data_IF_367193718990
#
_entry.id   IF_367193718990
#
_cell.length_a   1.000
_cell.length_b   1.000
_cell.length_c   1.000
_cell.angle_alpha   90.00
_cell.angle_beta   90.00
_cell.angle_gamma   90.00
#
_symmetry.space_group_name_H-M   'P 1'
#
loop_
_entity.id
_entity.type
_entity.pdbx_description
1 polymer ?
#
# COMPACT_ATOMS: atom_id res chain seq x y z
N UNK A 1 22.76 4.01 0.37
CA UNK A 1 23.04 5.37 1.52
C UNK A 1 22.51 6.71 0.66
N UNK A 2 22.69 7.08 -0.44
CA UNK A 2 22.07 8.79 -1.03
C UNK A 2 20.69 8.46 -0.84
N UNK A 3 19.56 7.13 -1.23
CA UNK A 3 18.47 7.21 -1.02
C UNK A 3 18.01 7.45 0.19
N UNK A 4 18.92 6.80 1.55
CA UNK A 4 18.37 7.33 2.93
C UNK A 4 18.69 8.47 3.35
N UNK A 5 19.69 8.93 2.85
CA UNK A 5 20.29 10.67 2.98
C UNK A 5 19.22 11.31 2.81
N UNK A 6 18.88 11.12 1.18
CA UNK A 6 17.80 12.02 0.76
C UNK A 6 16.12 11.89 1.03
N UNK A 7 15.95 10.57 1.52
CA UNK A 7 14.80 10.68 2.38
C UNK A 7 14.72 10.77 3.48
N UNK A 8 15.45 11.24 4.60
CA UNK A 8 15.69 11.53 5.80
C UNK A 8 16.04 13.23 6.01
N UNK A 9 16.40 13.95 4.67
CA UNK A 9 16.51 15.35 4.29
C UNK A 9 14.61 15.21 3.75
N UNK A 10 14.41 14.86 3.55
CA UNK A 10 12.74 15.07 2.74
C UNK A 10 11.73 14.91 4.03
N UNK A 11 12.17 14.59 5.08
CA UNK A 11 11.40 14.72 6.11
C UNK A 11 11.70 15.62 7.14
N UNK A 12 12.54 16.10 7.15
CA UNK A 12 13.13 17.26 7.97
C UNK A 12 12.42 18.43 7.23
N UNK A 13 12.00 18.52 6.04
CA UNK A 13 11.88 19.16 4.92
C UNK A 13 10.05 19.77 5.05
N UNK A 14 9.64 18.32 5.24
CA UNK A 14 8.04 17.93 5.41
C UNK A 14 7.56 18.39 6.62
N UNK A 15 8.83 18.47 7.73
CA UNK A 15 8.62 18.73 9.61
C UNK A 15 8.65 20.22 9.14
N UNK A 16 9.72 20.81 8.70
CA UNK A 16 9.60 22.48 8.70
C UNK A 16 8.63 22.90 8.02
N UNK A 17 8.14 22.37 7.24
CA UNK A 17 6.94 22.93 6.04
C UNK A 17 5.43 22.66 6.36
N UNK A 18 5.77 21.84 7.96
CA UNK A 18 3.93 21.53 8.43
C UNK A 18 3.31 21.01 7.43
N UNK A 19 3.92 20.01 6.88
CA UNK A 19 3.49 19.22 5.62
C UNK A 19 2.04 18.33 6.45
N UNK A 20 2.27 17.87 7.63
CA UNK A 20 0.90 17.35 7.93
C UNK A 20 0.29 18.21 8.24
N UNK A 21 0.49 19.26 8.96
CA UNK A 21 -0.68 20.32 9.51
C UNK A 21 -1.17 21.00 8.57
N UNK A 22 -0.67 20.90 7.28
CA UNK A 22 -1.06 21.09 5.78
C UNK A 22 -2.33 20.08 5.74
N UNK A 23 -1.59 18.81 5.52
CA UNK A 23 -2.67 17.78 4.73
C UNK A 23 -3.48 17.81 5.97
N UNK A 24 -3.52 17.72 7.08
CA UNK A 24 -4.70 17.21 8.05
C UNK A 24 -6.10 18.55 7.83
N UNK A 25 -5.61 19.97 7.64
CA UNK A 25 -6.24 21.42 7.33
C UNK A 25 -6.95 21.19 5.68
N UNK A 26 -6.10 20.54 4.55
CA UNK A 26 -6.90 20.18 3.28
C UNK A 26 -7.40 18.68 3.08
N UNK A 27 -7.05 17.88 4.24
CA UNK A 27 -8.45 16.94 4.31
C UNK A 27 -9.44 17.28 5.09
N UNK A 28 -9.46 18.69 6.45
CA UNK A 28 -9.98 18.96 6.87
C UNK A 28 -10.76 18.03 7.52
N UNK A 29 -11.98 18.52 8.50
CA UNK A 29 -12.48 17.30 9.91
C UNK A 29 -13.49 16.32 9.27
N UNK A 30 -13.43 15.67 8.48
CA UNK A 30 -14.39 14.83 7.55
C UNK A 30 -13.56 13.70 7.45
N UNK A 31 -12.24 13.34 7.48
CA UNK A 31 -12.04 11.91 7.51
C UNK A 31 -11.23 11.47 9.38
N UNK A 32 -11.77 10.51 8.99
CA UNK A 32 -11.64 9.95 10.53
C UNK A 32 -9.59 9.18 10.20
N UNK A 33 -9.32 9.66 11.59
CA UNK A 33 -8.34 9.73 12.08
C UNK A 33 -7.67 7.69 11.29
N UNK A 34 -8.42 6.78 11.60
CA UNK A 34 -8.79 5.25 11.36
C UNK A 34 -8.73 5.37 9.82
N UNK A 35 -9.13 5.79 8.65
CA UNK A 35 -8.85 5.83 7.38
C UNK A 35 -7.29 5.92 6.50
N UNK A 36 -6.41 7.19 7.53
CA UNK A 36 -5.24 7.60 7.32
C UNK A 36 -4.44 5.93 6.49
N UNK A 37 -4.54 5.18 6.94
CA UNK A 37 -3.53 3.90 6.82
C UNK A 37 -3.94 3.51 5.13
N UNK A 38 -5.42 3.70 4.74
CA UNK A 38 -6.05 3.49 3.21
C UNK A 38 -5.97 4.55 2.52
N UNK A 39 -5.55 5.67 2.73
CA UNK A 39 -5.25 6.46 1.84
C UNK A 39 -3.61 6.22 1.92
N UNK A 40 -2.95 6.30 2.74
CA UNK A 40 -1.87 5.56 2.44
C UNK A 40 -1.51 4.35 1.35
N UNK A 41 -1.96 3.36 1.80
CA UNK A 41 -2.07 2.42 0.71
C UNK A 41 -2.04 2.99 -0.35
N UNK A 42 -3.13 3.73 -0.93
CA UNK A 42 -3.47 4.13 -2.52
C UNK A 42 -2.71 4.42 -3.00
N UNK A 43 -2.09 5.89 -2.27
CA UNK A 43 -0.90 6.39 -2.88
C UNK A 43 0.68 5.78 -2.47
N UNK A 44 0.86 5.06 -1.42
CA UNK A 44 1.85 3.84 -2.02
C UNK A 44 2.13 3.07 -3.05
N UNK A 45 0.42 2.70 -3.44
CA UNK A 45 0.48 1.24 -4.80
C UNK A 45 0.88 2.58 -5.96
N UNK A 46 0.16 3.53 -5.92
CA UNK A 46 0.35 4.20 -7.22
C UNK A 46 1.66 4.63 -7.52
N UNK A 47 2.15 4.86 -6.59
CA UNK A 47 3.49 5.59 -6.74
C UNK A 47 4.67 4.28 -7.01
N UNK A 48 4.48 3.09 -6.18
CA UNK A 48 5.33 2.29 -6.88
C UNK A 48 4.99 1.66 -7.82
N UNK A 49 3.89 1.45 -8.42
CA UNK A 49 3.38 1.19 -9.85
C UNK A 49 3.88 1.78 -10.92
N UNK A 50 3.93 3.20 -10.64
CA UNK A 50 4.28 4.31 -11.31
C UNK A 50 5.81 3.92 -11.31
N UNK A 51 6.60 4.07 -10.46
CA UNK A 51 8.23 3.75 -10.36
C UNK A 51 8.58 2.90 -10.59
N UNK A 52 7.83 1.21 -10.32
CA UNK A 52 8.07 0.30 -10.29
C UNK A 52 9.53 -0.16 -9.27
N UNK A 53 9.22 0.39 -8.37
CA UNK A 53 10.24 0.63 -7.28
C UNK A 53 9.24 0.44 -5.74
N UNK A 54 9.84 -0.38 -4.90
CA UNK A 54 8.85 -0.97 -3.47
C UNK A 54 9.69 -0.16 -2.34
N UNK A 55 11.05 -0.31 -2.54
CA UNK A 55 11.87 0.13 -1.65
C UNK A 55 12.14 1.94 -1.90
N UNK A 56 12.13 2.70 -3.02
CA UNK A 56 12.24 3.78 -3.20
C UNK A 56 10.53 4.55 -2.52
N UNK A 57 9.74 3.69 -2.92
CA UNK A 57 8.64 4.49 -2.72
C UNK A 57 8.64 4.71 -0.67
N UNK A 58 8.61 3.35 -0.46
CA UNK A 58 9.21 3.53 0.90
C UNK A 58 9.93 4.25 1.75
N UNK A 59 10.98 4.67 0.72
CA UNK A 59 12.05 6.25 1.45
C UNK A 59 12.03 6.75 1.21
N UNK A 60 10.40 7.41 0.63
CA UNK A 60 9.90 8.37 0.45
C UNK A 60 8.84 8.64 1.40
N UNK A 61 7.71 7.60 1.81
CA UNK A 61 6.37 7.63 2.01
C UNK A 61 7.14 7.60 3.74
N UNK A 62 7.84 6.52 4.07
CA UNK A 62 8.07 6.77 5.64
C UNK A 62 8.74 7.76 6.79
N UNK A 63 9.50 8.60 6.41
CA UNK A 63 9.76 9.75 6.38
C UNK A 63 8.28 11.15 6.46
N UNK A 64 7.80 10.76 5.35
CA UNK A 64 6.64 11.35 5.71
C UNK A 64 5.11 11.22 6.17
N UNK A 65 4.85 9.97 6.53
CA UNK A 65 3.73 9.56 6.95
C UNK A 65 3.86 9.13 8.69
N UNK A 66 4.81 8.69 8.71
CA UNK A 66 5.25 8.50 10.58
C UNK A 66 5.15 9.77 11.31
N UNK A 67 5.17 10.80 11.23
CA UNK A 67 4.96 11.77 11.80
C UNK A 67 3.63 12.46 11.21
N UNK A 68 3.01 12.35 10.44
CA UNK A 68 1.48 12.56 10.26
C UNK A 68 0.80 11.89 10.71
N UNK A 69 1.17 10.52 11.01
CA UNK A 69 0.05 9.74 11.59
C UNK A 69 0.52 10.01 13.03
N UNK A 70 1.50 10.43 13.52
CA UNK A 70 1.74 10.53 15.04
C UNK A 70 0.53 11.37 15.83
N UNK A 71 1.21 12.70 14.58
CA UNK A 71 0.25 13.98 15.07
C UNK A 71 -1.11 13.55 15.04
N UNK A 72 -1.73 13.10 14.01
CA UNK A 72 -3.04 13.14 13.80
C UNK A 72 -3.48 11.92 14.66
N UNK A 73 -3.21 11.10 15.45
CA UNK A 73 -3.80 10.21 16.49
C UNK A 73 -2.23 9.86 17.44
N UNK A 74 -2.03 11.32 18.49
CA UNK A 74 -0.70 10.89 19.54
C UNK A 74 -1.09 9.98 20.31
N UNK A 75 -2.45 9.14 20.79
CA UNK A 75 -2.69 8.54 21.91
C UNK A 75 -2.92 6.97 21.34
N UNK A 76 -2.95 6.78 20.11
CA UNK A 76 -3.28 5.78 19.32
C UNK A 76 -2.62 5.23 18.31
N UNK A 77 -1.44 4.00 19.13
CA UNK A 77 -0.26 3.98 18.80
C UNK A 77 -0.91 3.04 17.05
N UNK A 78 -2.06 2.47 17.41
CA UNK A 78 -2.34 1.91 15.92
C UNK A 78 -2.62 2.52 14.92
N UNK A 79 -3.10 3.71 14.54
CA UNK A 79 -3.08 4.48 13.60
C UNK A 79 -1.49 4.47 12.51
N UNK A 80 -0.63 4.64 13.90
CA UNK A 80 0.58 4.69 13.44
C UNK A 80 1.39 3.21 12.84
N UNK A 81 0.75 2.29 13.43
CA UNK A 81 1.31 0.63 13.22
C UNK A 81 0.49 0.79 11.70
N UNK A 82 -0.55 0.67 11.86
CA UNK A 82 -1.87 0.42 10.62
C UNK A 82 -0.72 1.25 9.41
N UNK A 83 -0.34 2.78 9.58
CA UNK A 83 -0.21 3.14 8.11
C UNK A 83 1.08 2.57 8.09
N UNK A 84 2.36 2.66 9.23
CA UNK A 84 3.69 1.69 8.54
C UNK A 84 3.40 0.51 7.73
N UNK A 85 2.02 -0.11 8.60
CA UNK A 85 2.06 -1.41 7.58
C UNK A 85 1.32 -1.13 6.14
N UNK A 86 0.60 -0.41 5.74
CA UNK A 86 0.00 0.46 4.40
C UNK A 86 1.16 0.93 3.19
N UNK A 87 1.92 1.30 4.17
CA UNK A 87 2.91 1.93 3.31
C UNK A 87 4.12 0.72 2.42
N UNK A 88 3.94 -0.50 3.21
CA UNK A 88 4.82 -1.92 2.94
C UNK A 88 3.75 -2.84 2.48
N UNK A 89 2.80 -2.88 2.41
CA UNK A 89 1.53 -3.31 1.53
C UNK A 89 1.41 -2.46 0.01
N UNK A 90 1.21 -1.31 0.28
CA UNK A 90 0.98 -0.67 -0.62
C UNK A 90 2.22 -0.50 -1.93
N UNK A 91 3.19 -0.59 -0.77
CA UNK A 91 4.45 0.08 -2.07
C UNK A 91 4.96 -1.55 -2.67
N UNK A 92 4.90 -2.60 -1.65
CA UNK A 92 4.74 -4.28 -2.92
C UNK A 92 3.93 -4.30 -3.56
N UNK A 93 2.63 -4.05 -3.49
CA UNK A 93 1.33 -4.38 -4.30
C UNK A 93 2.16 -3.51 -5.87
N UNK A 94 2.07 -2.38 -5.40
CA UNK A 94 2.50 -1.43 -6.92
C UNK A 94 3.81 -1.84 -7.64
N UNK A 95 4.73 -2.21 -6.83
CA UNK A 95 6.14 -3.03 -7.67
C UNK A 95 5.95 -4.72 -8.46
N UNK A 96 4.99 -4.95 -7.34
CA UNK A 96 4.70 -6.51 -8.02
C UNK A 96 3.41 -6.45 -9.57
N UNK A 97 3.09 -5.56 -9.75
CA UNK A 97 1.90 -5.23 -10.80
C UNK A 97 2.63 -4.29 -11.86
N UNK A 98 3.28 -3.46 -11.45
CA UNK A 98 4.52 -2.12 -12.36
C UNK A 98 5.13 -3.13 -13.36
N UNK A 99 4.63 -2.49 -15.04
CA UNK A 99 5.38 -3.22 -16.15
C UNK A 99 6.40 -2.77 -15.90
N UNK A 100 6.96 -1.80 -15.42
CA UNK A 100 8.32 -1.58 -15.15
C UNK A 100 9.42 -1.74 -14.33
N UNK A 101 9.18 -2.54 -13.15
CA UNK A 101 9.80 -2.90 -12.02
C UNK A 101 10.68 -3.94 -12.73
N UNK A 102 11.70 -3.89 -12.27
CA UNK A 102 13.19 -4.76 -12.26
C UNK A 102 12.66 -6.24 -12.11
N UNK A 103 11.82 -6.55 -10.85
CA UNK A 103 11.10 -7.69 -10.69
C UNK A 103 10.45 -7.97 -11.20
N UNK A 104 9.45 -7.06 -11.94
CA UNK A 104 8.49 -7.59 -13.06
C UNK A 104 9.02 -8.49 -14.15
N UNK A 105 10.41 -7.72 -14.51
CA UNK A 105 11.35 -7.71 -15.62
C UNK A 105 11.73 -9.18 -15.80
N UNK A 106 12.64 -9.26 -14.10
CA UNK A 106 13.61 -10.59 -13.99
C UNK A 106 12.45 -11.26 -14.07
N UNK A 107 11.35 -11.68 -13.57
CA UNK A 107 10.18 -12.29 -13.39
C UNK A 107 9.67 -13.34 -14.82
N UNK A 108 9.31 -12.00 -15.43
CA UNK A 108 9.27 -12.58 -16.96
C UNK A 108 10.27 -13.33 -17.38
N UNK A 109 11.06 -12.85 -17.91
CA UNK A 109 12.71 -13.24 -18.32
C UNK A 109 12.71 -14.59 -17.97
N UNK A 110 13.05 -14.88 -16.56
CA UNK A 110 13.42 -16.37 -15.98
C UNK A 110 12.29 -17.41 -16.27
N UNK A 111 11.05 -16.94 -16.28
CA UNK A 111 9.71 -17.24 -16.90
C UNK A 111 10.13 -17.62 -18.51
N UNK A 112 10.82 -17.77 -19.61
CA UNK A 112 10.66 -17.69 -20.35
C UNK A 112 9.52 -17.16 -21.51
N UNK A 113 8.43 -15.94 -20.61
CA UNK A 113 7.40 -15.56 -21.20
C UNK A 113 7.42 -14.17 -21.76
N UNK A 114 6.31 -13.77 -22.41
CA UNK A 114 6.60 -12.08 -23.21
C UNK A 114 5.88 -11.07 -21.72
N UNK A 115 6.91 -10.28 -21.82
CA UNK A 115 7.13 -9.35 -20.55
C UNK A 115 5.20 -9.26 -20.40
N UNK A 116 4.70 -8.66 -21.70
CA UNK A 116 3.24 -7.85 -21.67
C UNK A 116 2.67 -8.89 -20.84
N UNK A 117 2.42 -10.25 -21.66
CA UNK A 117 1.86 -11.28 -20.96
C UNK A 117 2.09 -11.85 -19.81
N UNK A 118 3.40 -11.03 -19.10
CA UNK A 118 2.99 -11.65 -17.98
C UNK A 118 2.50 -10.72 -16.97
N UNK A 119 2.34 -8.96 -17.20
CA UNK A 119 2.26 -8.45 -16.59
C UNK A 119 0.48 -8.22 -16.34
N UNK A 120 0.19 -8.52 -18.22
CA UNK A 120 -1.64 -8.82 -18.03
C UNK A 120 -2.36 -9.95 -17.24
N UNK A 121 -1.48 -11.43 -17.16
CA UNK A 121 -1.85 -12.21 -16.44
C UNK A 121 -2.08 -11.82 -15.05
N UNK A 122 -0.60 -11.28 -14.52
CA UNK A 122 -0.51 -10.93 -13.16
C UNK A 122 -1.57 -9.66 -12.61
N UNK A 123 -1.92 -9.21 -13.27
CA UNK A 123 -2.59 -8.08 -12.71
C UNK A 123 -4.04 -8.07 -12.11
N UNK A 124 -4.79 -9.12 -12.96
CA UNK A 124 -6.15 -9.74 -12.35
C UNK A 124 -5.84 -9.67 -10.89
N UNK A 125 -4.92 -11.28 -10.47
CA UNK A 125 -4.51 -11.40 -9.24
C UNK A 125 -4.18 -9.89 -8.33
N UNK A 126 -3.28 -9.32 -8.73
CA UNK A 126 -2.83 -8.27 -7.66
C UNK A 126 -3.97 -7.44 -7.96
N UNK A 127 -5.40 -7.04 -8.23
CA UNK A 127 -6.00 -6.16 -8.12
C UNK A 127 -7.22 -6.89 -7.23
N UNK A 128 -7.71 -8.42 -7.55
CA UNK A 128 -8.17 -9.24 -6.14
C UNK A 128 -7.79 -8.78 -4.97
N UNK A 129 -6.61 -8.93 -4.79
CA UNK A 129 -6.02 -9.03 -3.30
C UNK A 129 -5.50 -7.57 -3.17
N UNK A 130 -5.14 -6.24 -3.74
CA UNK A 130 -5.25 -5.25 -3.58
C UNK A 130 -6.49 -4.34 -3.09
N UNK A 131 -7.91 -4.79 -3.54
CA UNK A 131 -9.13 -4.62 -3.27
C UNK A 131 -9.45 -5.09 -1.89
N UNK A 132 -9.22 -5.95 -2.08
CA UNK A 132 -9.66 -6.80 -0.16
C UNK A 132 -8.91 -6.57 0.50
N UNK A 133 -7.27 -6.20 0.51
CA UNK A 133 -6.77 -5.30 1.45
C UNK A 133 -7.04 -4.45 1.67
N UNK A 134 -7.52 -3.40 0.33
CA UNK A 134 -7.81 -1.55 0.58
C UNK A 134 -9.30 -1.96 1.67
N UNK A 135 -10.20 -2.82 1.15
CA UNK A 135 -11.45 -2.42 1.91
C UNK A 135 -11.71 -3.84 3.27
N UNK A 136 -11.36 -4.37 3.22
CA UNK A 136 -11.11 -5.54 4.04
C UNK A 136 -10.17 -5.35 5.37
N UNK A 137 -8.89 -5.14 4.66
CA UNK A 137 -7.74 -4.36 5.50
C UNK A 137 -8.14 -3.02 5.89
N UNK A 138 -8.15 -1.99 5.14
CA UNK A 138 -7.61 -1.04 5.55
C UNK A 138 -8.47 -0.30 6.03
N UNK A 139 -9.49 -0.17 5.39
CA UNK A 139 -10.84 0.70 5.31
C UNK A 139 -12.26 -0.26 6.46
N UNK A 140 -11.86 -1.06 6.34
CA UNK A 140 -12.93 -1.48 7.42
C UNK A 140 -12.49 -1.89 8.82
N UNK A 141 -11.25 -2.16 9.14
CA UNK A 141 -10.39 -1.85 10.25
C UNK A 141 -10.19 -0.37 11.10
N UNK A 142 -10.30 0.62 10.04
CA UNK A 142 -10.05 1.94 9.77
C UNK A 142 -11.26 2.37 10.54
N UNK A 143 -12.53 2.25 10.09
CA UNK A 143 -13.66 2.24 10.46
C UNK A 143 -13.81 1.71 11.94
N UNK A 144 -13.25 0.72 12.30
CA UNK A 144 -13.51 0.32 13.78
C UNK A 144 -14.27 -1.02 13.50
N UNK A 145 -14.58 -1.59 12.67
CA UNK A 145 -15.85 -2.60 12.05
C UNK A 145 -14.99 -3.96 12.60
N UNK A 146 -13.89 -3.84 12.52
CA UNK A 146 -12.75 -5.26 13.47
C UNK A 146 -11.75 -4.85 13.32
N UNK A 147 -10.78 -6.02 14.08
CA UNK A 147 -9.81 -5.57 14.42
C UNK A 147 -8.42 -6.56 13.33
N UNK A 148 -7.29 -6.24 13.55
CA UNK A 148 -6.51 -6.65 12.48
C UNK A 148 -6.72 -8.37 12.36
N UNK A 149 -6.99 -9.61 13.60
CA UNK A 149 -6.39 -10.82 13.45
C UNK A 149 -7.99 -11.29 12.08
N UNK A 150 -9.17 -10.59 13.31
CA UNK A 150 -10.16 -10.32 12.27
C UNK A 150 -9.92 -9.93 10.33
N UNK A 151 -9.60 -9.30 10.19
CA UNK A 151 -9.50 -8.56 8.61
C UNK A 151 -8.66 -9.91 8.16
N UNK A 152 -7.50 -10.06 8.51
CA UNK A 152 -6.80 -11.15 7.94
C UNK A 152 -7.52 -12.58 7.61
N UNK A 153 -8.63 -12.84 8.97
CA UNK A 153 -9.01 -14.33 8.17
C UNK A 153 -10.09 -14.05 7.26
N UNK A 154 -11.19 -12.82 7.43
CA UNK A 154 -12.16 -12.43 6.27
C UNK A 154 -11.57 -11.73 5.27
N UNK A 155 -9.86 -11.56 4.75
CA UNK A 155 -9.23 -11.05 3.95
C UNK A 155 -9.14 -12.74 3.14
N UNK A 156 -8.62 -13.19 4.00
CA UNK A 156 -8.25 -14.52 3.16
C UNK A 156 -9.59 -15.19 2.55
N UNK A 157 -10.63 -15.31 3.61
CA UNK A 157 -12.00 -16.01 3.54
C UNK A 157 -12.55 -15.29 1.53
N UNK A 158 -12.77 -14.58 1.86
CA UNK A 158 -13.15 -13.59 0.73
C UNK A 158 -12.31 -13.78 -0.35
N UNK A 159 -10.77 -13.88 -0.63
CA UNK A 159 -10.19 -14.36 -1.23
C UNK A 159 -10.14 -16.00 -1.85
N UNK A 160 -10.36 -16.45 -0.95
CA UNK A 160 -10.30 -18.07 -1.54
C UNK A 160 -11.78 -18.07 -2.14
N UNK A 161 -12.80 -17.76 -1.73
CA UNK A 161 -14.22 -17.14 -2.27
C UNK A 161 -13.92 -16.48 -3.21
N UNK A 162 -12.78 -15.68 -4.14
CA UNK A 162 -12.68 -15.35 -5.47
C UNK A 162 -12.50 -16.02 -6.23
N UNK A 163 -11.43 -16.83 -5.40
CA UNK A 163 -10.59 -17.94 -6.42
C UNK A 163 -11.33 -19.48 -6.65
N UNK A 164 -12.42 -19.51 -6.04
CA UNK A 164 -13.38 -20.53 -6.05
C UNK A 164 -14.83 -20.81 -6.63
N UNK A 165 -15.32 -19.19 -6.71
CA UNK A 165 -16.36 -18.56 -7.59
C UNK A 165 -16.01 -18.22 -9.05
N UNK A 166 -15.26 -17.51 -9.23
CA UNK A 166 -14.53 -16.39 -10.48
C UNK A 166 -13.42 -17.26 -10.93
N UNK A 167 -12.79 -18.13 -9.86
CA UNK A 167 -11.49 -18.07 -10.76
C UNK A 167 -11.81 -19.73 -11.92
N UNK A 168 -11.47 -19.50 -13.27
CA UNK A 168 -11.46 -20.55 -13.79
C UNK A 168 -10.34 -21.50 -13.89
N UNK A 169 -11.17 -22.91 -13.71
CA UNK A 169 -10.50 -24.40 -13.73
C UNK A 169 -9.22 -23.79 -14.72
N UNK A 170 -7.84 -24.30 -14.29
CA UNK A 170 -6.43 -24.55 -16.03
C UNK A 170 -7.34 -26.35 -16.25
N UNK A 171 -7.87 -26.28 -17.14
CA UNK A 171 -7.27 -27.31 -17.95
C UNK A 171 -5.99 -27.41 -18.12
N UNK A 172 -5.86 -28.73 -17.68
CA UNK A 172 -3.94 -28.79 -17.69
C UNK A 172 -3.38 -30.37 -19.01
#
# INVERSE_FOLDING_TARGET
>A
VMILVLAWSLGEVCEHLHTADYVIQAIGGWMPAGLLPALVFVIAAATSFATGTSWGTMGILFPLVIPLAHELAPADGAVVLSSVASILAGSVWGDHCSPISDTTIMSSMASSCDHVDHVRTQLPYALAVGGVSLVVGEIATGLGLWGAPVALLLGCAVLYGIVRFVGKPVEG
#
